data_IF_371652489261
#
_entry.id   IF_371652489261
#
_cell.length_a   1.000
_cell.length_b   1.000
_cell.length_c   1.000
_cell.angle_alpha   90.00
_cell.angle_beta   90.00
_cell.angle_gamma   90.00
#
_symmetry.space_group_name_H-M   'P 1'
#
loop_
_entity.id
_entity.type
_entity.pdbx_description
1 polymer ?
#
# COMPACT_ATOMS: atom_id res chain seq x y z
N UNK A 1 -22.12 -7.91 54.32
CA UNK A 1 -21.38 -8.69 54.18
C UNK A 1 -21.54 -8.33 52.00
N UNK A 2 -22.99 -7.94 51.93
CA UNK A 2 -23.02 -7.33 50.52
C UNK A 2 -21.93 -6.23 49.43
N UNK A 3 -21.86 -5.25 50.52
CA UNK A 3 -21.17 -4.58 49.97
C UNK A 3 -19.50 -4.84 49.79
N UNK A 4 -19.15 -6.34 50.81
CA UNK A 4 -18.00 -6.32 50.55
C UNK A 4 -17.48 -7.30 49.08
N UNK A 5 -18.90 -7.84 48.78
CA UNK A 5 -19.30 -8.66 47.54
C UNK A 5 -18.66 -8.37 46.10
N UNK A 6 -20.10 -6.99 46.66
CA UNK A 6 -20.33 -5.87 45.27
C UNK A 6 -18.70 -4.78 45.14
N UNK A 7 -17.91 -4.82 46.01
CA UNK A 7 -16.36 -4.37 45.80
C UNK A 7 -15.38 -5.06 44.97
N UNK A 8 -15.59 -6.34 45.16
CA UNK A 8 -14.75 -7.54 44.59
C UNK A 8 -15.16 -7.90 43.58
N UNK A 9 -16.60 -8.12 42.53
CA UNK A 9 -17.09 -7.97 41.66
C UNK A 9 -16.15 -6.86 40.60
N UNK A 10 -16.57 -5.74 41.49
CA UNK A 10 -16.21 -4.53 40.92
C UNK A 10 -14.59 -4.33 40.70
N UNK A 11 -14.29 -4.82 41.00
CA UNK A 11 -12.09 -5.07 40.92
C UNK A 11 -11.92 -6.09 40.30
N UNK A 12 -12.86 -7.19 40.00
CA UNK A 12 -12.47 -8.17 39.04
C UNK A 12 -13.09 -7.73 37.62
N UNK A 13 -14.72 -6.85 37.61
CA UNK A 13 -14.79 -6.85 36.44
C UNK A 13 -13.55 -5.48 35.87
N UNK A 14 -12.95 -4.68 36.69
CA UNK A 14 -12.29 -3.66 36.71
C UNK A 14 -10.86 -4.41 35.88
N UNK A 15 -10.35 -5.23 36.82
CA UNK A 15 -9.26 -6.20 36.21
C UNK A 15 -9.02 -7.06 35.19
N UNK A 16 -10.39 -7.56 34.74
CA UNK A 16 -10.97 -7.86 33.32
C UNK A 16 -10.77 -7.25 32.26
N UNK A 17 -11.29 -6.14 32.65
CA UNK A 17 -11.56 -4.99 31.36
C UNK A 17 -10.08 -4.43 31.02
N UNK A 18 -9.18 -4.14 32.20
CA UNK A 18 -7.80 -3.67 31.78
C UNK A 18 -6.83 -5.03 31.29
N UNK A 19 -6.90 -6.26 31.39
CA UNK A 19 -6.34 -7.00 31.09
C UNK A 19 -6.77 -7.11 29.71
N UNK A 20 -7.93 -7.04 29.41
CA UNK A 20 -8.43 -7.69 27.58
C UNK A 20 -7.60 -6.10 26.65
N UNK A 21 -7.99 -5.09 27.27
CA UNK A 21 -7.29 -3.69 26.73
C UNK A 21 -5.90 -3.74 26.57
N UNK A 22 -4.97 -4.45 27.72
CA UNK A 22 -3.81 -4.59 27.58
C UNK A 22 -3.48 -5.66 26.81
N UNK A 23 -3.78 -6.84 26.56
CA UNK A 23 -3.96 -7.66 25.73
C UNK A 23 -4.24 -7.13 24.28
N UNK A 24 -4.88 -6.37 23.62
CA UNK A 24 -5.01 -5.98 22.55
C UNK A 24 -4.11 -4.82 21.73
N UNK A 25 -3.46 -4.24 22.89
CA UNK A 25 -2.46 -3.46 22.35
C UNK A 25 -1.49 -4.15 21.77
N UNK A 26 -1.11 -3.33 20.82
CA UNK A 26 0.40 -3.81 19.82
C UNK A 26 1.30 -3.41 20.22
N UNK A 27 2.31 -4.68 20.26
CA UNK A 27 3.52 -5.27 21.05
C UNK A 27 4.41 -4.09 20.53
N UNK A 28 5.54 -3.72 21.37
CA UNK A 28 6.30 -2.39 20.63
C UNK A 28 7.00 -3.02 19.90
N UNK A 29 7.23 -4.21 19.45
CA UNK A 29 8.32 -4.77 17.97
C UNK A 29 7.17 -5.00 17.24
N UNK A 30 6.04 -4.85 17.44
CA UNK A 30 4.96 -4.68 16.18
C UNK A 30 5.36 -3.53 15.38
N UNK A 31 4.85 -2.36 16.22
CA UNK A 31 5.02 -1.09 15.86
C UNK A 31 7.10 -0.46 15.19
N UNK A 32 7.83 -1.08 16.04
CA UNK A 32 9.28 -0.55 15.37
C UNK A 32 9.39 -1.23 13.65
N UNK A 33 8.24 -2.42 13.56
CA UNK A 33 8.58 -3.74 12.75
C UNK A 33 7.91 -2.62 11.47
N UNK A 34 6.56 -2.44 11.61
CA UNK A 34 6.05 -1.86 10.98
C UNK A 34 6.06 -0.48 10.53
N UNK A 35 6.93 0.60 11.08
CA UNK A 35 7.89 1.66 11.17
C UNK A 35 8.95 1.42 9.87
N UNK A 36 9.46 0.08 9.88
CA UNK A 36 11.09 -0.02 9.31
C UNK A 36 9.93 -0.71 7.97
N UNK A 37 8.84 -1.55 7.31
CA UNK A 37 8.47 -2.01 6.70
C UNK A 37 8.16 -0.54 5.91
N UNK A 38 7.02 0.53 6.25
CA UNK A 38 6.65 1.45 5.56
C UNK A 38 7.61 2.62 5.30
N UNK A 39 9.10 2.71 6.27
CA UNK A 39 9.93 4.18 5.71
C UNK A 39 10.40 2.93 4.41
N UNK A 40 10.51 1.68 4.30
CA UNK A 40 11.45 0.58 3.12
C UNK A 40 10.31 0.77 2.19
N UNK A 41 9.47 0.81 2.27
CA UNK A 41 7.96 1.19 1.43
C UNK A 41 8.70 2.90 0.53
N UNK A 42 8.58 3.28 1.25
CA UNK A 42 8.81 5.07 0.75
C UNK A 42 10.14 5.10 0.09
N UNK A 43 11.29 4.58 0.64
CA UNK A 43 12.15 4.87 -0.15
C UNK A 43 12.36 4.00 -1.53
N UNK A 44 11.92 2.62 -1.83
CA UNK A 44 11.51 1.91 -2.75
C UNK A 44 10.85 2.91 -3.43
N UNK A 45 9.79 3.27 -2.83
CA UNK A 45 9.14 4.06 -3.97
C UNK A 45 9.68 5.26 -4.72
N UNK A 46 10.29 5.84 -3.48
CA UNK A 46 10.84 6.92 -4.11
C UNK A 46 12.15 6.66 -4.89
N UNK A 47 12.72 5.66 -5.18
CA UNK A 47 13.96 5.24 -6.05
C UNK A 47 13.45 4.79 -7.27
N UNK A 48 12.25 3.86 -7.17
CA UNK A 48 11.48 3.56 -8.58
C UNK A 48 10.85 5.16 -9.19
N UNK A 49 10.19 6.06 -8.87
CA UNK A 49 10.00 6.95 -9.31
C UNK A 49 10.92 7.83 -10.03
N UNK A 50 12.40 8.13 -9.43
CA UNK A 50 13.13 8.37 -9.91
C UNK A 50 13.76 7.76 -11.18
N UNK A 51 13.54 6.15 -11.66
CA UNK A 51 14.37 5.56 -12.21
C UNK A 51 13.62 6.14 -13.61
N UNK A 52 14.06 6.74 -15.15
CA UNK A 52 13.16 7.02 -15.85
C UNK A 52 12.81 5.13 -16.75
N UNK A 53 13.17 4.42 -16.11
CA UNK A 53 12.66 3.14 -17.55
C UNK A 53 11.26 2.77 -16.18
N UNK A 54 11.45 2.62 -14.92
CA UNK A 54 10.31 2.32 -14.05
C UNK A 54 9.05 2.80 -14.60
N UNK A 55 9.47 4.58 -14.76
CA UNK A 55 8.17 5.18 -15.19
C UNK A 55 8.06 4.83 -16.60
N UNK A 56 8.78 5.05 -17.50
CA UNK A 56 8.11 4.23 -18.81
C UNK A 56 7.28 3.42 -18.96
N UNK A 57 7.48 1.91 -17.84
CA UNK A 57 7.09 0.72 -17.52
C UNK A 57 5.74 1.01 -17.27
N UNK A 58 5.58 1.87 -16.27
CA UNK A 58 4.28 2.77 -15.42
C UNK A 58 3.45 3.31 -16.78
N UNK A 59 3.90 3.68 -17.60
CA UNK A 59 3.28 4.43 -18.41
C UNK A 59 2.88 3.89 -19.50
N UNK A 60 3.82 2.55 -19.99
CA UNK A 60 3.02 1.73 -21.18
C UNK A 60 2.10 1.10 -20.55
N UNK A 61 2.06 0.68 -18.86
CA UNK A 61 1.04 -0.10 -18.56
C UNK A 61 -0.38 0.43 -18.41
N UNK A 62 -0.41 2.05 -18.24
CA UNK A 62 -1.00 2.41 -18.56
C UNK A 62 -1.98 2.40 -19.39
N UNK A 63 -1.38 2.86 -20.59
CA UNK A 63 -1.84 3.20 -21.97
C UNK A 63 -2.10 2.21 -22.87
N UNK A 64 -1.76 0.97 -22.50
CA UNK A 64 -1.77 -0.66 -23.00
C UNK A 64 -3.05 -0.89 -22.63
N UNK A 65 -3.33 -1.28 -24.09
CA UNK A 65 -4.96 -1.83 -23.97
C UNK A 65 -5.29 -3.40 -24.53
N UNK A 66 -6.10 -4.15 -24.32
CA UNK A 66 -6.68 -5.33 -24.68
C UNK A 66 -5.08 -6.71 -23.99
N UNK A 67 -4.80 -7.35 -25.31
CA UNK A 67 -3.76 -8.59 -24.77
C UNK A 67 -2.76 -7.50 -24.68
N UNK A 68 -2.01 -6.72 -25.07
CA UNK A 68 -0.74 -5.92 -24.55
C UNK A 68 -1.16 -5.47 -23.27
N UNK A 69 -2.01 -5.22 -22.46
CA UNK A 69 -2.13 -4.84 -21.06
C UNK A 69 -1.95 -5.89 -20.27
N UNK A 70 -1.85 -6.70 -20.30
CA UNK A 70 -2.01 -8.02 -19.25
C UNK A 70 -0.43 -8.14 -19.73
N UNK A 71 0.51 -7.95 -20.57
CA UNK A 71 2.15 -8.11 -20.31
C UNK A 71 2.60 -6.87 -20.10
N UNK A 72 1.96 -5.98 -19.90
CA UNK A 72 2.96 -4.74 -19.86
C UNK A 72 2.22 -4.64 -17.71
N UNK A 73 1.20 -4.78 -17.46
CA UNK A 73 0.72 -5.13 -16.11
C UNK A 73 2.05 -6.32 -15.37
N UNK A 74 2.21 -7.81 -16.00
CA UNK A 74 3.02 -8.47 -16.51
C UNK A 74 5.01 -8.23 -15.48
N UNK A 75 4.80 -7.06 -16.96
CA UNK A 75 6.86 -6.92 -16.55
C UNK A 75 6.69 -5.67 -15.67
N UNK A 76 5.65 -4.66 -15.22
CA UNK A 76 5.93 -3.92 -14.17
C UNK A 76 5.69 -4.61 -13.21
N UNK A 77 4.98 -5.96 -12.55
CA UNK A 77 5.32 -6.87 -11.79
C UNK A 77 6.39 -7.91 -11.52
N UNK A 78 6.82 -7.70 -12.49
CA UNK A 78 8.16 -8.68 -12.43
C UNK A 78 9.59 -7.86 -11.79
N UNK A 79 9.43 -6.33 -12.84
CA UNK A 79 10.05 -5.52 -11.88
C UNK A 79 10.25 -4.62 -10.29
N UNK A 80 8.79 -4.92 -10.18
CA UNK A 80 8.46 -5.08 -8.49
C UNK A 80 9.11 -6.07 -7.69
N UNK A 81 8.57 -7.46 -8.13
CA UNK A 81 9.45 -8.44 -7.70
C UNK A 81 10.81 -8.63 -7.34
N UNK A 82 11.62 -8.09 -8.25
CA UNK A 82 12.88 -8.31 -8.48
C UNK A 82 13.74 -6.86 -7.22
N UNK A 83 12.74 -6.09 -7.46
CA UNK A 83 13.12 -5.22 -6.34
C UNK A 83 12.71 -5.24 -4.61
N UNK A 84 11.20 -6.14 -4.53
CA UNK A 84 10.72 -6.09 -3.22
C UNK A 84 10.58 -7.45 -2.63
N UNK A 85 11.52 -7.50 -1.66
CA UNK A 85 12.35 -9.64 -1.33
C UNK A 85 10.19 -10.26 -1.65
N UNK A 86 10.90 -11.15 -2.13
CA UNK A 86 9.65 -11.80 -1.87
C UNK A 86 9.25 -12.16 -0.73
N UNK A 87 9.58 -12.05 0.12
CA UNK A 87 9.01 -12.59 1.90
C UNK A 87 8.05 -11.61 1.70
N UNK A 88 7.73 -10.46 1.22
CA UNK A 88 6.58 -9.65 1.52
C UNK A 88 5.50 -9.43 0.22
N UNK A 89 4.50 -9.21 0.85
CA UNK A 89 3.26 -9.30 0.31
C UNK A 89 3.05 -7.46 -0.24
N UNK A 90 2.55 -7.12 -1.74
CA UNK A 90 2.85 -5.95 -2.26
C UNK A 90 1.22 -5.37 -2.84
N UNK A 91 1.03 -4.46 -2.57
CA UNK A 91 0.14 -3.70 -3.34
C UNK A 91 0.42 -2.69 -4.31
N UNK A 92 0.69 -2.25 -5.78
CA UNK A 92 1.39 -1.28 -6.28
C UNK A 92 0.14 -0.82 -7.08
N UNK A 93 -0.18 0.66 -6.68
CA UNK A 93 -1.14 1.27 -7.49
C UNK A 93 -0.80 2.70 -8.29
N UNK A 94 -1.44 3.25 -9.02
CA UNK A 94 -1.36 4.27 -9.55
C UNK A 94 -2.84 4.79 -10.06
N UNK A 95 -2.58 6.37 -9.66
CA UNK A 95 -3.90 6.91 -9.37
C UNK A 95 -3.54 8.56 -10.40
N UNK A 96 -4.65 8.53 -11.01
CA UNK A 96 -4.77 10.16 -11.99
C UNK A 96 -4.18 11.45 -10.70
N UNK A 97 -3.70 11.96 -10.25
CA UNK A 97 -3.89 13.00 -9.46
C UNK A 97 -3.96 14.69 -9.74
N UNK A 98 -4.17 14.62 -11.12
CA UNK A 98 -4.38 15.91 -11.90
C UNK A 98 -6.06 15.90 -12.77
N UNK A 99 -6.44 17.21 -12.83
CA UNK A 99 -7.99 16.86 -13.48
C UNK A 99 -7.34 16.91 -14.92
N UNK A 100 -6.18 16.81 -15.62
CA UNK A 100 -6.20 16.43 -16.97
C UNK A 100 -5.20 14.84 -17.07
N UNK A 101 -5.93 13.95 -17.69
CA UNK A 101 -5.61 12.45 -17.78
C UNK A 101 -4.42 12.54 -18.77
N UNK A 102 -4.08 11.47 -18.90
CA UNK A 102 -3.06 10.75 -19.92
C UNK A 102 -3.44 10.90 -21.18
N UNK A 103 -2.61 11.41 -22.18
CA UNK A 103 -3.09 11.65 -23.55
C UNK A 103 -4.13 10.08 -24.39
N UNK A 104 -3.01 8.69 -23.78
CA UNK A 104 -3.98 7.99 -24.01
C UNK A 104 -5.60 6.79 -23.25
N UNK A 105 -6.03 7.71 -22.41
CA UNK A 105 -7.06 7.79 -21.54
C UNK A 105 -7.38 8.85 -21.21
N UNK A 106 -7.93 9.63 -22.19
CA UNK A 106 -9.01 11.21 -22.60
C UNK A 106 -9.88 11.23 -21.71
N UNK A 107 -10.85 10.05 -20.95
CA UNK A 107 -11.94 9.81 -20.55
C UNK A 107 -11.32 10.09 -19.44
N UNK A 108 -10.01 9.36 -18.58
CA UNK A 108 -10.10 9.17 -17.10
C UNK A 108 -10.49 10.49 -16.47
N UNK A 109 -11.00 9.70 -15.12
CA UNK A 109 -11.07 11.60 -14.29
C UNK A 109 -10.45 11.20 -13.32
N UNK A 110 -10.48 12.41 -12.08
CA UNK A 110 -8.91 12.92 -10.96
C UNK A 110 -9.59 11.27 -9.85
N UNK A 111 -8.01 10.54 -9.19
CA UNK A 111 -8.46 9.92 -8.51
C UNK A 111 -8.91 8.32 -8.89
N UNK A 112 -9.11 7.98 -10.38
CA UNK A 112 -8.84 6.61 -10.13
C UNK A 112 -8.26 6.21 -10.43
N UNK A 113 -8.60 4.87 -10.49
CA UNK A 113 -7.13 3.61 -10.66
C UNK A 113 -6.90 3.44 -12.04
N UNK A 114 -5.50 3.83 -12.78
CA UNK A 114 -4.55 4.14 -13.93
C UNK A 114 -4.44 2.57 -14.12
N UNK A 115 -3.48 2.04 -13.57
CA UNK A 115 -2.59 0.35 -13.20
C UNK A 115 -3.03 0.29 -11.25
N UNK A 116 -3.02 -1.24 -11.78
CA UNK A 116 -2.72 -1.91 -10.45
C UNK A 116 -2.01 -3.05 -10.25
N UNK A 117 -0.95 -3.74 -9.62
CA UNK A 117 0.20 -4.65 -9.32
C UNK A 117 0.32 -5.01 -7.96
N UNK A 118 -0.24 -6.61 -7.85
CA UNK A 118 0.09 -6.90 -6.49
C UNK A 118 0.54 -8.19 -6.60
N UNK A 119 1.04 -8.47 -5.06
CA UNK A 119 1.53 -10.20 -5.02
C UNK A 119 1.22 -10.12 -3.77
N UNK A 120 0.62 -11.44 -3.84
CA UNK A 120 -0.18 -12.14 -4.52
C UNK A 120 -1.13 -11.56 -5.56
N UNK A 121 -1.62 -12.04 -6.22
CA UNK A 121 -2.30 -11.12 -7.29
C UNK A 121 -4.10 -10.98 -6.60
N UNK A 122 -4.57 -9.73 -6.63
CA UNK A 122 -5.77 -9.89 -6.16
C UNK A 122 -5.23 -9.35 -4.23
N UNK A 123 -3.82 -9.05 -3.99
CA UNK A 123 -3.89 -8.52 -2.40
C UNK A 123 -4.53 -7.00 -2.20
N UNK A 124 -5.59 -7.21 -1.52
CA UNK A 124 -5.93 -5.66 -0.53
C UNK A 124 -5.26 -6.02 0.39
N UNK A 125 -4.93 -4.35 0.96
CA UNK A 125 -4.19 -4.01 1.93
C UNK A 125 -4.88 -3.53 2.97
N UNK A 126 -5.46 -4.16 3.56
CA UNK A 126 -6.56 -3.09 4.76
C UNK A 126 -5.87 -2.76 6.15
N UNK A 127 -4.05 -3.27 6.19
CA UNK A 127 -3.73 -2.81 7.36
C UNK A 127 -2.32 -2.13 7.83
N UNK A 128 -1.95 -2.00 6.52
CA UNK A 128 -0.89 -1.32 6.41
C UNK A 128 -0.67 -0.21 5.82
N UNK A 129 -0.17 0.97 6.66
CA UNK A 129 0.54 2.42 6.01
C UNK A 129 1.18 1.71 4.29
N UNK A 130 0.41 2.90 4.02
CA UNK A 130 0.72 3.45 2.38
C UNK A 130 2.04 4.23 2.31
N UNK A 131 3.33 3.75 1.22
CA UNK A 131 3.94 4.74 1.06
C UNK A 131 3.23 5.49 -0.06
N UNK A 132 3.09 6.52 -0.67
CA UNK A 132 2.50 7.46 -1.67
C UNK A 132 3.58 8.29 -1.90
N UNK A 133 3.73 8.58 -3.38
CA UNK A 133 4.98 9.81 -3.37
C UNK A 133 3.67 10.04 -5.28
N UNK A 134 3.84 11.39 -4.99
CA UNK A 134 3.29 12.08 -6.44
C UNK A 134 4.91 12.20 -7.33
N UNK A 135 4.48 11.63 -8.91
CA UNK A 135 5.29 11.64 -9.73
C UNK A 135 4.63 12.49 -11.39
N UNK A 136 5.58 12.29 -12.41
CA UNK A 136 5.00 12.63 -13.50
C UNK A 136 5.65 12.13 -14.83
N UNK A 137 4.32 11.81 -15.47
CA UNK A 137 4.29 11.49 -16.45
C UNK A 137 5.32 11.88 -17.62
N UNK A 138 5.66 10.94 -18.96
CA UNK A 138 6.64 11.66 -19.69
C UNK A 138 5.93 13.11 -20.53
N UNK A 139 4.54 12.20 -20.39
CA UNK A 139 3.27 13.73 -21.07
C UNK A 139 3.06 14.69 -20.45
N UNK A 140 3.79 14.78 -19.16
CA UNK A 140 3.05 15.67 -18.10
C UNK A 140 1.78 15.67 -17.11
N UNK A 141 1.33 14.63 -17.48
CA UNK A 141 0.60 13.79 -16.23
C UNK A 141 0.80 13.51 -15.13
N UNK A 142 0.43 14.47 -14.01
CA UNK A 142 0.87 14.20 -12.72
C UNK A 142 -0.02 12.68 -12.16
N UNK A 143 0.66 11.62 -11.54
CA UNK A 143 0.07 10.64 -11.19
C UNK A 143 0.77 10.44 -9.93
N UNK A 144 -0.25 9.52 -8.56
CA UNK A 144 -0.03 9.48 -7.72
C UNK A 144 0.25 8.01 -7.37
N UNK A 145 1.67 7.63 -7.34
CA UNK A 145 2.17 6.44 -7.00
C UNK A 145 1.69 5.57 -5.25
N UNK A 146 1.13 4.67 -5.53
CA UNK A 146 1.10 4.42 -3.60
C UNK A 146 1.78 2.54 -3.69
N UNK A 147 2.07 2.52 -3.12
CA UNK A 147 2.62 1.03 -2.45
C UNK A 147 2.28 0.38 -1.22
N UNK A 148 2.02 -0.48 -0.67
CA UNK A 148 1.53 -0.95 0.34
C UNK A 148 2.46 -2.38 0.19
N UNK A 149 3.55 -2.10 1.58
CA UNK A 149 3.61 -3.21 1.86
C UNK A 149 3.45 -3.84 2.65
N UNK A 150 3.68 -5.48 3.01
CA UNK A 150 2.89 -6.05 4.16
C UNK A 150 4.15 -7.03 4.27
N UNK A 151 4.30 -7.77 5.75
CA UNK A 151 5.23 -9.11 5.92
C UNK A 151 3.55 -9.81 6.25
N UNK A 152 3.86 -11.11 5.99
CA UNK A 152 2.98 -12.42 6.03
C UNK A 152 3.13 -12.62 7.66
#
# INVERSE_FOLDING_TARGET
>A
MRWVIELALAALVLGYVFYVLSAMAPSPAYIASEREVTANAYFVLLRLSADPNFMALVERAICADGAQKQQAVNDLRNTLDAVIPVRYAYNFTVYLDDVRPPTCRVCSTWGVVLISASRPNGFASPSASPATVSAVLSDGTRVRLTLYIERP
#
